data_IF_020486217104
#
_entry.id   IF_020486217104
#
_cell.length_a   1.000
_cell.length_b   1.000
_cell.length_c   1.000
_cell.angle_alpha   90.00
_cell.angle_beta   90.00
_cell.angle_gamma   90.00
#
_symmetry.space_group_name_H-M   'P 1'
#
loop_
_entity.id
_entity.type
_entity.pdbx_description
1 polymer ?
#
# COMPACT_ATOMS: atom_id res chain seq x y z
N UNK A 1 19.19 9.04 20.23
CA UNK A 1 19.86 8.23 18.31
C UNK A 1 19.15 7.18 17.81
N UNK A 2 19.41 7.04 16.38
CA UNK A 2 19.16 5.90 15.50
C UNK A 2 19.25 4.76 16.14
N UNK A 3 20.33 4.23 17.12
CA UNK A 3 21.04 3.26 17.08
C UNK A 3 19.88 2.46 18.35
N UNK A 4 19.54 3.27 19.44
CA UNK A 4 18.35 2.79 20.60
C UNK A 4 17.00 2.29 19.68
N UNK A 5 17.15 2.84 18.23
CA UNK A 5 15.39 2.40 17.98
C UNK A 5 15.44 1.06 17.26
N UNK A 6 17.12 1.10 16.82
CA UNK A 6 17.35 -0.61 16.26
C UNK A 6 17.58 -1.80 16.65
N UNK A 7 17.88 -1.12 18.30
CA UNK A 7 18.28 -2.30 19.21
C UNK A 7 16.95 -3.24 19.40
N UNK A 8 15.89 -2.88 19.40
CA UNK A 8 14.57 -3.88 19.20
C UNK A 8 14.60 -5.04 18.13
N UNK A 9 15.74 -4.87 17.19
CA UNK A 9 15.87 -5.81 16.31
C UNK A 9 17.20 -6.84 16.77
N UNK A 10 17.80 -6.53 17.59
CA UNK A 10 19.06 -7.28 18.19
C UNK A 10 19.44 -8.17 16.99
N UNK A 11 20.42 -7.23 15.94
CA UNK A 11 21.25 -7.65 14.84
C UNK A 11 21.79 -6.75 14.48
N UNK A 12 23.54 -7.29 14.55
CA UNK A 12 24.54 -6.60 14.41
C UNK A 12 24.25 -6.29 12.72
N UNK A 13 23.62 -6.76 11.70
CA UNK A 13 23.74 -6.93 10.53
C UNK A 13 22.40 -6.04 9.91
N UNK A 14 21.36 -5.28 10.58
CA UNK A 14 20.32 -4.58 10.37
C UNK A 14 20.21 -3.78 9.49
N UNK A 15 21.66 -2.83 9.37
CA UNK A 15 20.94 -1.51 7.70
C UNK A 15 21.71 -2.11 6.62
N UNK A 16 22.56 -3.36 7.08
CA UNK A 16 23.28 -4.66 5.96
C UNK A 16 21.76 -5.20 4.88
N UNK A 17 21.37 -5.72 6.31
CA UNK A 17 19.69 -6.43 5.71
C UNK A 17 19.15 -5.85 4.83
N UNK A 18 18.87 -4.40 5.30
CA UNK A 18 18.03 -3.14 5.02
C UNK A 18 18.22 -2.95 3.19
N UNK A 19 19.75 -2.72 3.54
CA UNK A 19 20.31 -2.18 2.17
C UNK A 19 19.91 -3.02 0.98
N UNK A 20 20.22 -4.36 1.56
CA UNK A 20 19.90 -5.82 0.37
C UNK A 20 18.55 -6.05 0.19
N UNK A 21 17.75 -5.86 1.28
CA UNK A 21 16.47 -5.70 0.50
C UNK A 21 16.10 -4.58 -0.45
N UNK A 22 16.56 -3.67 -0.19
CA UNK A 22 16.31 -2.53 -1.18
C UNK A 22 16.92 -2.89 -2.65
N UNK A 23 17.79 -2.66 -2.52
CA UNK A 23 18.58 -3.49 -4.07
C UNK A 23 17.91 -4.23 -4.43
N UNK A 24 17.13 -5.51 -3.59
CA UNK A 24 16.33 -6.18 -4.47
C UNK A 24 14.73 -5.60 -4.74
N UNK A 25 14.74 -4.62 -4.15
CA UNK A 25 13.11 -4.41 -4.65
C UNK A 25 13.34 -2.96 -5.53
N UNK A 26 14.42 -2.43 -5.82
CA UNK A 26 14.44 -0.95 -6.88
C UNK A 26 14.44 -1.66 -8.03
N UNK A 27 14.74 -2.22 -8.43
CA UNK A 27 14.15 -3.31 -10.19
C UNK A 27 12.59 -2.70 -10.23
N UNK A 28 11.93 -3.22 -9.24
CA UNK A 28 10.62 -3.51 -9.95
C UNK A 28 9.98 -1.97 -9.49
N UNK A 29 10.62 -1.40 -8.18
CA UNK A 29 10.10 0.14 -7.62
C UNK A 29 10.40 0.99 -9.10
N UNK A 30 11.76 1.14 -10.05
CA UNK A 30 12.01 1.52 -11.05
C UNK A 30 10.73 1.31 -11.97
N UNK A 31 10.74 0.31 -12.29
CA UNK A 31 9.79 0.15 -13.30
C UNK A 31 8.36 0.31 -13.27
N UNK A 32 7.59 0.21 -11.71
CA UNK A 32 6.56 0.93 -11.32
C UNK A 32 6.76 2.47 -11.66
N UNK A 33 7.51 3.17 -11.12
CA UNK A 33 7.85 4.16 -10.95
C UNK A 33 7.98 5.28 -12.87
N UNK A 34 8.76 4.05 -13.72
CA UNK A 34 8.71 4.69 -14.39
C UNK A 34 7.18 4.55 -15.48
N UNK A 35 6.23 3.68 -14.89
CA UNK A 35 5.01 3.28 -15.83
C UNK A 35 4.52 4.33 -15.14
N UNK A 36 3.91 4.99 -13.92
CA UNK A 36 3.28 5.82 -13.08
C UNK A 36 3.81 7.03 -13.61
N UNK A 37 5.16 7.60 -13.81
CA UNK A 37 5.37 8.57 -14.01
C UNK A 37 4.94 9.16 -16.32
N UNK A 38 4.73 7.87 -16.85
CA UNK A 38 4.52 7.98 -17.92
C UNK A 38 2.98 8.05 -17.96
N UNK A 39 2.19 7.69 -17.15
CA UNK A 39 0.48 7.72 -16.75
C UNK A 39 0.45 9.02 -16.27
N UNK A 40 0.77 9.65 -15.72
CA UNK A 40 0.64 11.39 -14.81
C UNK A 40 1.32 12.57 -15.80
N UNK A 41 2.34 11.62 -17.14
CA UNK A 41 3.08 12.51 -18.08
C UNK A 41 1.65 12.61 -19.16
N UNK A 42 0.90 11.88 -19.35
CA UNK A 42 -0.36 11.66 -20.50
C UNK A 42 -1.77 12.13 -19.75
N UNK A 43 -1.85 12.37 -18.20
CA UNK A 43 -2.59 12.90 -17.34
C UNK A 43 -2.21 15.04 -17.44
N UNK A 44 -1.39 14.48 -17.06
CA UNK A 44 -0.87 16.44 -16.66
C UNK A 44 -0.29 17.02 -17.48
N UNK A 45 0.69 16.25 -18.68
CA UNK A 45 1.07 16.80 -19.94
C UNK A 45 2.87 16.65 -19.74
N UNK A 46 3.50 16.75 -20.93
CA UNK A 46 5.12 16.56 -20.30
C UNK A 46 5.56 17.49 -20.23
N UNK A 47 5.18 19.17 -20.18
CA UNK A 47 5.31 20.65 -20.02
C UNK A 47 5.78 20.51 -18.26
N UNK A 48 4.79 19.71 -17.59
CA UNK A 48 4.61 19.66 -16.19
C UNK A 48 5.57 18.69 -15.60
N UNK A 49 5.72 17.72 -16.25
CA UNK A 49 6.46 16.54 -15.42
C UNK A 49 7.46 15.79 -16.82
N UNK A 50 8.56 16.21 -16.32
CA UNK A 50 10.32 15.25 -17.40
C UNK A 50 9.70 14.13 -17.61
N UNK A 51 9.74 13.25 -18.22
CA UNK A 51 10.44 11.91 -18.77
C UNK A 51 11.32 11.21 -18.71
N UNK A 52 12.62 12.01 -17.69
CA UNK A 52 13.37 11.21 -17.15
C UNK A 52 13.64 12.19 -16.01
N UNK A 53 13.22 12.52 -15.67
CA UNK A 53 13.10 13.33 -14.25
C UNK A 53 12.17 12.59 -12.96
N UNK A 54 12.85 12.79 -12.02
CA UNK A 54 11.63 12.78 -10.63
C UNK A 54 10.10 13.10 -10.90
N UNK A 55 9.04 12.41 -9.88
CA UNK A 55 7.53 12.53 -9.58
C UNK A 55 7.72 13.97 -8.54
N UNK A 56 6.95 15.37 -9.16
CA UNK A 56 6.80 16.15 -8.69
C UNK A 56 5.69 15.51 -7.60
N UNK A 57 5.88 15.34 -5.98
CA UNK A 57 5.75 14.47 -4.96
C UNK A 57 4.25 14.98 -4.17
N UNK A 58 3.59 16.24 -4.74
CA UNK A 58 1.93 16.59 -4.62
C UNK A 58 1.44 15.92 -5.71
N UNK A 59 1.61 14.87 -6.79
CA UNK A 59 0.57 14.23 -7.06
C UNK A 59 0.42 12.96 -7.09
N UNK A 60 1.07 12.57 -6.05
CA UNK A 60 0.63 11.20 -5.33
C UNK A 60 -0.43 10.94 -4.76
N UNK A 61 -1.57 12.10 -4.68
CA UNK A 61 -2.81 12.05 -3.76
C UNK A 61 -2.85 11.85 -2.39
N UNK A 62 -1.39 11.52 -1.72
CA UNK A 62 -1.20 11.50 -0.92
C UNK A 62 -0.29 12.70 -0.28
N UNK A 63 -0.21 12.74 0.69
CA UNK A 63 0.67 14.31 1.30
C UNK A 63 2.67 14.28 1.33
N UNK A 64 2.78 12.83 1.50
CA UNK A 64 3.95 12.40 1.50
C UNK A 64 4.44 11.73 0.70
N UNK A 65 3.62 11.47 -0.29
CA UNK A 65 3.95 10.32 -1.76
C UNK A 65 3.92 8.65 -0.99
N UNK A 66 3.81 8.38 -0.16
CA UNK A 66 4.07 7.25 0.43
C UNK A 66 3.78 5.63 0.32
N UNK A 67 2.20 6.44 -0.52
CA UNK A 67 1.25 5.51 -0.91
C UNK A 67 0.75 6.23 -2.17
N UNK A 68 0.53 5.07 -3.06
CA UNK A 68 0.48 5.84 -4.21
C UNK A 68 -1.30 5.08 -5.15
N UNK A 69 -2.06 4.62 -4.05
CA UNK A 69 -3.75 3.90 -3.69
C UNK A 69 -4.29 5.03 -4.51
N UNK A 70 -3.94 6.38 -4.18
CA UNK A 70 -4.76 7.11 -4.95
C UNK A 70 -5.05 7.39 -6.68
N UNK A 71 -3.84 6.97 -7.11
CA UNK A 71 -3.23 6.89 -8.67
C UNK A 71 -3.68 5.94 -9.28
N UNK A 72 -4.92 4.82 -8.62
CA UNK A 72 -5.03 3.61 -9.15
C UNK A 72 -6.04 3.92 -11.05
N UNK A 73 -6.91 5.25 -10.66
CA UNK A 73 -7.54 5.71 -11.70
C UNK A 73 -6.45 6.39 -13.17
N UNK A 74 -5.73 6.92 -12.70
CA UNK A 74 -5.00 7.19 -13.64
C UNK A 74 -4.05 6.11 -14.00
N UNK A 75 -3.32 5.21 -13.09
CA UNK A 75 -2.38 4.19 -13.04
C UNK A 75 -2.86 3.13 -13.68
N UNK A 76 -4.33 2.97 -13.68
CA UNK A 76 -4.91 1.26 -14.17
C UNK A 76 -4.54 1.26 -15.57
N UNK A 77 -3.81 -0.39 -15.62
CA UNK A 77 -3.43 -0.74 -16.96
C UNK A 77 -4.42 -1.26 -17.92
N UNK A 78 -5.66 -1.72 -17.49
CA UNK A 78 -6.82 -2.11 -18.24
C UNK A 78 -7.78 -1.54 -17.82
N UNK A 79 -8.87 -0.70 -18.55
CA UNK A 79 -9.26 0.32 -18.62
C UNK A 79 -10.78 -0.71 -18.35
N UNK A 80 -11.87 -0.47 -17.67
CA UNK A 80 -13.20 -0.89 -17.91
C UNK A 80 -12.87 -2.87 -17.21
N UNK A 81 -12.37 -2.88 -16.83
CA UNK A 81 -11.98 -4.02 -16.02
C UNK A 81 -12.12 -4.10 -14.57
N UNK A 82 -13.18 -4.47 -14.07
CA UNK A 82 -13.86 -4.59 -12.82
C UNK A 82 -12.87 -4.76 -11.53
N UNK A 83 -12.62 -4.06 -10.53
CA UNK A 83 -11.62 -4.40 -9.56
C UNK A 83 -12.25 -5.22 -8.93
N UNK A 84 -11.99 -5.72 -7.44
CA UNK A 84 -13.33 -6.61 -6.94
C UNK A 84 -13.45 -5.20 -5.25
N UNK A 85 -14.26 -4.98 -5.54
CA UNK A 85 -15.17 -3.93 -4.96
C UNK A 85 -16.25 -4.54 -3.94
N UNK A 86 -15.62 -4.76 -3.04
CA UNK A 86 -17.16 -4.97 -1.68
C UNK A 86 -17.41 -4.47 -0.96
N UNK A 87 -17.73 -2.48 -1.12
CA UNK A 87 -17.97 -1.81 -0.37
C UNK A 87 -19.39 -1.86 -0.55
N UNK A 88 -20.16 -1.56 -1.74
CA UNK A 88 -21.48 -1.71 -2.25
C UNK A 88 -22.06 -2.95 -1.83
N UNK A 89 -21.79 -4.19 -1.58
CA UNK A 89 -21.97 -5.12 -1.05
C UNK A 89 -22.61 -5.46 0.89
N UNK A 90 -21.34 -5.08 1.29
CA UNK A 90 -21.23 -4.62 2.66
C UNK A 90 -22.03 -3.57 2.87
N UNK A 91 -22.30 -2.64 2.02
CA UNK A 91 -23.56 -1.78 2.46
C UNK A 91 -25.16 -1.67 1.93
N UNK A 92 -25.09 -2.49 1.32
CA UNK A 92 -26.32 -3.53 0.93
C UNK A 92 -27.06 -4.82 2.07
N UNK A 93 -25.75 -5.03 2.73
CA UNK A 93 -26.09 -6.40 3.96
C UNK A 93 -25.93 -5.53 5.19
N UNK A 94 -25.98 -3.88 5.05
CA UNK A 94 -26.06 -2.97 6.02
C UNK A 94 -24.90 -3.90 7.57
N UNK A 95 -24.09 -3.82 6.86
CA UNK A 95 -22.64 -4.90 7.90
C UNK A 95 -22.01 -4.13 8.53
N UNK A 96 -22.38 -4.10 10.29
CA UNK A 96 -21.88 -3.36 11.01
C UNK A 96 -20.69 -3.30 11.14
N UNK A 97 -20.00 -2.30 12.68
CA UNK A 97 -18.61 -2.31 12.41
C UNK A 97 -18.37 -4.10 13.53
N UNK A 98 -19.36 -4.27 14.49
CA UNK A 98 -18.94 -5.57 15.04
C UNK A 98 -18.87 -6.58 14.05
N UNK A 99 -19.80 -6.67 13.35
CA UNK A 99 -19.78 -8.27 12.34
C UNK A 99 -18.76 -8.06 11.65
N UNK A 100 -17.75 -7.14 11.32
CA UNK A 100 -16.71 -7.15 10.52
C UNK A 100 -15.65 -7.77 11.13
N UNK A 101 -15.75 -7.56 12.63
CA UNK A 101 -14.79 -7.91 13.96
C UNK A 101 -14.71 -9.16 13.93
N UNK A 102 -16.44 -9.92 14.08
CA UNK A 102 -16.75 -11.01 13.93
C UNK A 102 -16.58 -12.28 13.22
N UNK A 103 -16.52 -11.64 11.94
CA UNK A 103 -16.02 -12.13 10.61
C UNK A 103 -14.60 -12.20 10.64
N UNK A 104 -13.76 -11.06 11.25
CA UNK A 104 -12.17 -11.57 11.83
C UNK A 104 -11.66 -12.35 12.20
N UNK A 105 -12.85 -12.43 13.61
CA UNK A 105 -12.70 -13.53 14.68
C UNK A 105 -12.92 -15.03 13.97
N UNK A 106 -13.76 -15.00 13.41
CA UNK A 106 -14.07 -16.08 12.51
C UNK A 106 -12.86 -16.82 11.40
N UNK A 107 -12.28 -15.87 10.49
CA UNK A 107 -10.96 -15.97 10.14
C UNK A 107 -9.80 -16.51 11.08
N UNK A 108 -9.56 -16.03 12.21
CA UNK A 108 -8.71 -16.74 12.89
C UNK A 108 -8.69 -17.72 13.53
N UNK A 109 -9.60 -17.95 14.21
CA UNK A 109 -10.07 -19.18 15.19
C UNK A 109 -10.37 -20.29 13.63
N UNK A 110 -10.70 -20.12 12.73
CA UNK A 110 -10.82 -21.42 11.45
C UNK A 110 -9.10 -21.80 11.19
N UNK A 111 -8.55 -20.91 11.30
CA UNK A 111 -6.74 -21.06 11.63
C UNK A 111 -6.28 -21.98 12.69
N UNK A 112 -7.28 -22.61 13.36
CA UNK A 112 -6.85 -23.28 14.71
C UNK A 112 -6.35 -21.75 16.23
N UNK A 113 -6.52 -20.56 15.47
CA UNK A 113 -6.44 -19.45 16.67
C UNK A 113 -6.92 -19.04 17.93
N UNK A 114 -6.63 -18.29 18.83
CA UNK A 114 -7.32 -18.39 19.52
C UNK A 114 -8.35 -17.24 19.85
N UNK A 115 -9.54 -17.15 19.78
CA UNK A 115 -10.86 -16.33 19.81
C UNK A 115 -10.24 -14.91 21.13
N UNK A 116 -10.77 -14.06 20.58
CA UNK A 116 -11.23 -12.72 21.55
C UNK A 116 -11.61 -13.22 23.01
N UNK A 117 -10.97 -12.20 23.58
CA UNK A 117 -11.61 -12.34 25.20
C UNK A 117 -12.83 -11.68 24.92
N UNK A 118 -13.78 -12.13 26.51
CA UNK A 118 -15.19 -11.66 26.41
C UNK A 118 -14.80 -9.75 26.75
N UNK A 119 -13.82 -9.65 27.37
CA UNK A 119 -13.22 -8.32 27.99
C UNK A 119 -13.35 -7.60 26.77
N UNK A 120 -12.98 -7.69 25.26
CA UNK A 120 -12.62 -6.83 24.18
C UNK A 120 -13.94 -6.65 23.53
N UNK A 121 -14.83 -7.16 23.90
CA UNK A 121 -16.30 -7.09 23.42
C UNK A 121 -17.14 -6.42 24.51
#
# INVERSE_FOLDING_TARGET
>A
TGDMWREAYESDTFNDDLEALWDQLKPLYQHLHAYVRRRLIRQYGADKIKENGPIPAHLFGNMWAQSWVSLLDIAQPYLGKPSVDVTPIMEAKNLSALEMFQISEEFFTSLGLKPMPAEFW
#
